data_IF_882198529711
#
_entry.id   IF_882198529711
#
_cell.length_a   1.000
_cell.length_b   1.000
_cell.length_c   1.000
_cell.angle_alpha   90.00
_cell.angle_beta   90.00
_cell.angle_gamma   90.00
#
_symmetry.space_group_name_H-M   'P 1'
#
loop_
_entity.id
_entity.type
_entity.pdbx_description
1 polymer ?
#
# COMPACT_ATOMS: atom_id res chain seq x y z
N UNK A 1 5.76 -1.36 -2.61
CA UNK A 1 6.06 0.25 -3.08
C UNK A 1 6.63 0.09 -4.65
N UNK A 2 6.23 1.26 -5.56
CA UNK A 2 7.21 1.34 -6.61
C UNK A 2 7.74 2.57 -6.97
N UNK A 3 9.02 2.61 -7.23
CA UNK A 3 9.36 4.01 -8.15
C UNK A 3 9.88 3.59 -9.26
N UNK A 4 8.82 3.80 -9.76
CA UNK A 4 9.46 3.72 -11.82
C UNK A 4 9.94 4.82 -12.41
N UNK A 5 11.13 4.87 -12.84
CA UNK A 5 12.00 5.98 -13.47
C UNK A 5 11.67 5.97 -14.93
N UNK A 6 10.91 4.64 -15.66
CA UNK A 6 10.96 4.35 -16.82
C UNK A 6 9.70 5.27 -17.00
N UNK A 7 8.37 5.03 -16.28
CA UNK A 7 7.23 5.68 -16.59
C UNK A 7 6.84 6.69 -15.52
N UNK A 8 8.07 7.67 -14.59
CA UNK A 8 8.26 8.45 -13.69
C UNK A 8 6.91 8.41 -13.07
N UNK A 9 6.73 7.36 -12.11
CA UNK A 9 5.51 7.56 -10.75
C UNK A 9 6.21 6.81 -9.47
N UNK A 10 5.69 7.04 -8.82
CA UNK A 10 5.68 6.58 -7.16
C UNK A 10 3.97 5.46 -6.87
N UNK A 11 4.36 4.18 -6.86
CA UNK A 11 2.99 3.70 -6.12
C UNK A 11 3.28 3.59 -4.45
N UNK A 12 2.88 4.58 -3.99
CA UNK A 12 2.40 4.15 -2.29
C UNK A 12 1.42 3.33 -2.08
N UNK A 13 2.08 1.77 -1.73
CA UNK A 13 1.66 0.29 -1.33
C UNK A 13 0.81 0.89 -0.16
N UNK A 14 -0.78 1.22 0.28
CA UNK A 14 -1.45 0.86 1.46
C UNK A 14 -1.81 -0.84 1.73
N UNK A 15 -1.91 -0.98 2.90
CA UNK A 15 -2.01 -2.66 3.36
C UNK A 15 -3.70 -2.58 3.17
N UNK A 16 -4.03 -3.66 2.91
CA UNK A 16 -5.63 -4.16 2.63
C UNK A 16 -6.47 -3.62 1.60
N UNK A 17 -5.53 -3.15 0.61
CA UNK A 17 -6.53 -2.11 -0.69
C UNK A 17 -6.15 -2.54 -2.10
N UNK A 18 -6.00 -3.95 -1.79
CA UNK A 18 -5.03 -4.87 -3.00
C UNK A 18 -3.73 -4.92 -3.54
N UNK A 19 -3.36 -4.01 -2.88
CA UNK A 19 -1.38 -3.10 -3.00
C UNK A 19 -0.82 -4.37 -3.31
N UNK A 20 -0.93 -5.51 -3.45
CA UNK A 20 -0.21 -6.73 -4.02
C UNK A 20 -0.48 -7.02 -5.25
N UNK A 21 -1.86 -7.41 -5.42
CA UNK A 21 -2.16 -7.32 -7.16
C UNK A 21 -1.54 -6.24 -8.05
N UNK A 22 -1.91 -4.68 -7.66
CA UNK A 22 -1.26 -3.85 -8.03
C UNK A 22 -0.30 -3.84 -8.27
N UNK A 23 0.65 -4.16 -7.31
CA UNK A 23 2.33 -3.73 -7.60
C UNK A 23 2.69 -5.03 -8.59
N UNK A 24 2.09 -6.11 -8.58
CA UNK A 24 2.66 -7.35 -9.48
C UNK A 24 1.94 -6.64 -10.98
N UNK A 25 1.13 -6.01 -11.48
CA UNK A 25 0.55 -5.38 -13.21
C UNK A 25 1.16 -4.07 -12.82
N UNK A 26 1.84 -3.30 -11.95
CA UNK A 26 2.90 -2.70 -12.25
C UNK A 26 4.27 -2.62 -12.56
N UNK A 27 4.65 -4.07 -11.51
CA UNK A 27 6.10 -4.37 -11.62
C UNK A 27 5.96 -4.99 -13.19
N UNK A 28 4.88 -5.17 -13.86
CA UNK A 28 5.16 -5.60 -15.60
C UNK A 28 5.67 -4.54 -16.46
N UNK A 29 5.73 -3.53 -15.83
CA UNK A 29 5.49 -2.69 -16.94
C UNK A 29 7.16 -1.49 -16.94
N UNK A 30 7.77 -2.21 -15.39
CA UNK A 30 8.94 -1.28 -14.90
C UNK A 30 10.29 -1.63 -15.79
N UNK A 31 10.91 -0.67 -15.65
CA UNK A 31 12.05 -0.68 -16.43
C UNK A 31 13.79 -1.34 -15.25
N UNK A 32 14.64 -1.34 -15.97
CA UNK A 32 15.94 -2.01 -15.35
C UNK A 32 16.35 -1.54 -13.55
N UNK A 33 15.80 0.07 -14.08
CA UNK A 33 16.52 0.65 -12.72
C UNK A 33 15.42 1.41 -11.76
N UNK A 34 14.31 0.45 -12.31
CA UNK A 34 13.20 0.92 -11.11
C UNK A 34 13.49 0.53 -9.65
N UNK A 35 12.76 1.08 -8.75
CA UNK A 35 12.53 0.18 -7.57
C UNK A 35 11.11 -0.52 -7.41
N UNK A 36 11.97 -1.72 -7.17
CA UNK A 36 10.34 -2.73 -6.80
C UNK A 36 10.81 -2.79 -5.46
N UNK A 37 10.15 -2.70 -4.48
CA UNK A 37 10.45 -3.59 -2.93
C UNK A 37 10.44 -5.22 -2.87
N UNK A 38 10.76 -6.23 -2.10
CA UNK A 38 10.05 -7.19 -2.18
C UNK A 38 8.66 -7.49 -1.20
N UNK A 39 8.08 -9.08 -1.83
CA UNK A 39 6.80 -9.01 -1.51
C UNK A 39 6.82 -10.33 -1.00
N UNK A 40 6.21 -11.13 0.07
CA UNK A 40 6.48 -12.32 0.70
C UNK A 40 6.90 -13.59 -0.63
N UNK A 41 7.65 -14.34 -0.03
CA UNK A 41 7.55 -15.19 -0.77
C UNK A 41 7.42 -16.06 -1.87
N UNK A 42 5.88 -16.16 -1.58
CA UNK A 42 4.79 -17.00 -2.41
C UNK A 42 4.47 -16.10 -3.52
N UNK A 43 4.17 -14.65 -3.11
CA UNK A 43 3.54 -13.91 -3.77
C UNK A 43 4.79 -12.55 -4.93
N UNK A 44 6.17 -13.07 -4.45
CA UNK A 44 7.24 -13.24 -5.49
C UNK A 44 7.35 -14.17 -6.31
N UNK A 45 7.39 -15.72 -6.30
CA UNK A 45 6.94 -16.78 -6.92
C UNK A 45 5.49 -16.39 -8.24
N UNK A 46 4.56 -15.80 -7.46
CA UNK A 46 3.80 -15.97 -8.72
C UNK A 46 3.88 -14.62 -9.24
N UNK A 47 4.37 -13.44 -9.02
CA UNK A 47 5.07 -12.43 -9.92
C UNK A 47 5.54 -12.99 -10.62
N UNK A 48 6.95 -13.86 -10.72
CA UNK A 48 7.61 -13.91 -11.80
C UNK A 48 7.28 -15.42 -12.28
N UNK A 49 6.03 -15.98 -12.37
CA UNK A 49 5.32 -17.31 -13.12
C UNK A 49 4.56 -15.78 -13.89
N UNK A 50 4.48 -15.32 -13.67
CA UNK A 50 3.88 -14.05 -14.29
C UNK A 50 4.47 -13.10 -15.27
N UNK A 51 5.74 -13.14 -15.27
CA UNK A 51 6.73 -12.33 -16.03
C UNK A 51 6.90 -11.24 -15.64
N UNK A 52 6.59 -10.66 -14.61
CA UNK A 52 6.67 -9.46 -14.00
C UNK A 52 7.77 -9.53 -13.41
N UNK A 53 8.08 -8.01 -13.59
CA UNK A 53 9.94 -7.85 -12.37
C UNK A 53 9.80 -7.90 -11.07
N UNK A 54 10.82 -8.78 -10.55
CA UNK A 54 11.04 -9.34 -9.53
C UNK A 54 11.57 -8.02 -8.47
N UNK A 55 12.00 -7.87 -7.12
CA UNK A 55 12.27 -7.26 -6.39
C UNK A 55 13.62 -6.43 -7.02
N UNK A 56 13.55 -5.38 -7.28
CA UNK A 56 15.21 -4.49 -7.16
C UNK A 56 15.29 -3.43 -6.98
N UNK A 57 16.74 -3.06 -7.06
CA UNK A 57 17.02 -1.53 -6.88
C UNK A 57 16.60 -0.93 -5.44
N UNK A 58 16.65 -1.92 -4.26
CA UNK A 58 15.46 -1.58 -3.17
C UNK A 58 15.88 -0.99 -1.80
N UNK A 59 17.70 -0.99 -2.35
CA UNK A 59 18.97 -0.40 -1.08
C UNK A 59 18.94 1.00 -1.09
N UNK A 60 18.70 1.39 -0.25
CA UNK A 60 18.74 3.52 -0.19
C UNK A 60 19.93 3.64 -0.30
N UNK A 61 20.59 4.60 -1.20
CA UNK A 61 21.78 4.91 -1.29
C UNK A 61 22.29 6.08 -0.05
N UNK A 62 23.08 5.84 0.26
CA UNK A 62 24.15 6.43 1.52
C UNK A 62 23.87 7.87 1.82
N UNK A 63 23.98 8.55 0.80
CA UNK A 63 23.36 10.12 0.38
C UNK A 63 22.44 10.59 1.49
N UNK A 64 21.27 9.44 1.44
CA UNK A 64 19.85 9.65 2.07
C UNK A 64 20.04 9.23 3.42
N UNK A 65 21.04 8.62 4.14
CA UNK A 65 21.38 7.95 6.05
C UNK A 65 21.43 9.39 6.49
N UNK A 66 20.55 8.94 7.32
CA UNK A 66 20.31 9.59 8.76
C UNK A 66 21.38 9.41 9.17
N UNK A 67 21.40 10.30 10.93
CA UNK A 67 22.50 9.88 11.74
C UNK A 67 22.18 8.17 12.59
N UNK A 68 21.14 7.72 12.60
CA UNK A 68 20.90 6.79 13.25
C UNK A 68 21.04 5.71 11.73
N UNK A 69 20.78 5.78 10.52
CA UNK A 69 21.32 4.84 9.52
C UNK A 69 22.53 4.67 9.40
N UNK A 70 23.49 6.06 9.93
CA UNK A 70 25.03 5.73 9.67
C UNK A 70 25.03 4.78 11.14
N UNK A 71 24.87 5.35 12.16
CA UNK A 71 25.28 4.78 13.41
C UNK A 71 24.86 2.94 12.98
N UNK A 72 23.33 2.49 12.54
CA UNK A 72 23.03 1.30 12.17
C UNK A 72 24.19 0.49 11.55
N UNK A 73 24.60 1.36 10.42
CA UNK A 73 25.66 0.37 9.40
C UNK A 73 27.03 0.86 10.21
N UNK A 74 27.47 1.37 10.90
CA UNK A 74 28.66 1.14 11.30
C UNK A 74 29.05 0.27 12.36
N UNK A 75 27.95 -0.65 13.47
CA UNK A 75 28.30 -0.84 14.06
C UNK A 75 27.54 -2.20 14.43
N UNK A 76 26.51 -2.12 13.08
CA UNK A 76 25.67 -3.34 12.94
C UNK A 76 26.16 -4.04 11.18
N UNK A 77 26.56 -3.41 10.67
CA UNK A 77 26.48 -3.53 9.32
C UNK A 77 24.95 -3.36 8.40
N UNK A 78 24.00 -2.95 8.95
CA UNK A 78 23.26 -2.57 8.44
C UNK A 78 22.69 -1.63 7.75
N UNK A 79 22.39 -1.80 6.55
CA UNK A 79 22.12 -1.00 5.04
C UNK A 79 20.41 -0.79 5.56
N UNK A 80 20.03 0.57 5.11
CA UNK A 80 18.61 1.00 4.64
C UNK A 80 18.34 0.71 3.68
N UNK A 81 17.31 0.19 3.29
CA UNK A 81 16.47 -0.20 2.01
C UNK A 81 14.70 0.44 2.54
N UNK A 82 14.24 0.79 0.97
CA UNK A 82 13.15 0.50 0.56
C UNK A 82 12.31 -0.70 1.40
N UNK A 83 10.85 -0.52 1.35
CA UNK A 83 10.46 -1.57 2.18
C UNK A 83 8.63 -1.46 1.91
N UNK A 84 7.88 -2.48 2.08
CA UNK A 84 6.63 -2.24 2.01
C UNK A 84 5.92 -1.91 2.90
N UNK A 85 4.90 -0.99 2.19
CA UNK A 85 4.31 -0.05 3.39
C UNK A 85 5.17 0.99 3.89
N UNK A 86 6.01 1.60 3.08
CA UNK A 86 7.01 2.99 3.60
C UNK A 86 6.13 4.07 3.63
N UNK A 87 5.66 5.01 3.88
CA UNK A 87 4.82 5.97 4.19
C UNK A 87 5.62 7.24 3.27
N UNK A 88 4.83 7.80 2.33
CA UNK A 88 4.98 9.16 1.78
C UNK A 88 6.43 9.92 2.65
N UNK A 89 6.11 10.12 3.62
CA UNK A 89 7.51 10.80 4.01
C UNK A 89 8.76 10.73 3.98
N UNK A 90 8.93 8.93 4.60
CA UNK A 90 10.22 8.52 4.16
C UNK A 90 10.50 8.40 2.96
N UNK A 91 9.42 8.14 1.69
CA UNK A 91 9.82 7.73 0.49
C UNK A 91 10.45 8.86 0.23
N UNK A 92 9.82 10.56 0.04
CA UNK A 92 10.44 11.76 0.27
C UNK A 92 11.51 11.98 0.67
N UNK A 93 12.21 11.56 1.89
CA UNK A 93 13.32 11.90 2.66
C UNK A 93 14.58 11.14 1.86
N UNK A 94 14.41 9.40 1.29
CA UNK A 94 15.22 8.56 0.57
C UNK A 94 15.16 9.19 -0.64
N UNK A 95 14.50 10.00 -1.75
CA UNK A 95 14.72 10.29 -2.79
C UNK A 95 15.18 11.56 -3.30
N UNK A 96 15.58 11.84 -4.56
CA UNK A 96 16.24 13.11 -5.34
C UNK A 96 14.71 13.94 -5.35
N UNK A 97 14.73 15.23 -5.03
CA UNK A 97 13.33 16.07 -4.74
C UNK A 97 12.79 16.37 -6.11
N UNK A 98 13.50 16.47 -7.20
CA UNK A 98 13.25 16.45 -8.46
C UNK A 98 11.92 15.07 -9.17
N UNK A 99 12.72 14.06 -8.06
CA UNK A 99 12.08 12.54 -8.51
C UNK A 99 10.25 12.82 -7.64
N UNK A 100 10.85 13.27 -6.54
CA UNK A 100 9.69 13.57 -5.56
C UNK A 100 8.31 14.51 -6.40
N UNK A 101 8.90 15.76 -6.57
CA UNK A 101 8.38 16.41 -7.31
C UNK A 101 7.47 16.62 -8.48
N UNK A 102 8.99 15.69 -9.45
CA UNK A 102 7.59 15.49 -11.02
C UNK A 102 7.04 14.50 -11.55
N UNK A 103 7.72 12.81 -10.33
CA UNK A 103 6.64 11.78 -10.84
C UNK A 103 5.27 11.65 -10.22
N UNK A 104 4.46 11.10 -11.14
CA UNK A 104 2.99 10.76 -10.65
C UNK A 104 2.86 10.11 -9.41
N UNK A 105 2.58 10.55 -8.17
CA UNK A 105 2.19 10.15 -7.05
C UNK A 105 0.99 9.27 -7.03
N UNK A 106 0.74 8.09 -6.58
CA UNK A 106 -0.66 7.94 -6.12
C UNK A 106 -0.63 6.30 -5.26
N UNK A 107 -1.97 6.08 -4.97
CA UNK A 107 -2.02 5.12 -4.06
C UNK A 107 -3.70 4.49 -4.20
N UNK A 108 -3.73 3.71 -3.51
CA UNK A 108 -5.30 3.04 -3.49
C UNK A 108 -5.74 3.44 -1.93
N UNK A 109 -7.06 3.66 -1.48
CA UNK A 109 -7.47 3.59 -0.58
C UNK A 109 -8.60 2.59 -0.63
N UNK A 110 -9.54 2.02 0.03
CA UNK A 110 -10.74 0.96 0.73
C UNK A 110 -11.39 1.40 1.43
N UNK A 111 -12.96 1.27 1.43
CA UNK A 111 -14.10 1.67 2.36
C UNK A 111 -13.02 1.29 3.93
N UNK A 112 -13.15 2.24 4.96
CA UNK A 112 -12.52 1.66 6.18
C UNK A 112 -13.35 0.87 6.81
N UNK A 113 -14.38 -0.05 6.72
CA UNK A 113 -15.26 -0.81 7.48
C UNK A 113 -14.65 -2.25 6.69
N UNK A 114 -15.35 -2.35 5.35
CA UNK A 114 -14.63 -3.52 4.48
C UNK A 114 -13.10 -3.93 5.03
N UNK A 115 -12.16 -2.51 4.27
CA UNK A 115 -10.54 -3.02 5.07
C UNK A 115 -10.51 -3.35 6.26
N UNK A 116 -11.08 -2.92 7.29
CA UNK A 116 -11.02 -3.44 8.86
C UNK A 116 -11.80 -4.66 8.76
N UNK A 117 -12.28 -5.18 8.48
CA UNK A 117 -13.00 -6.70 8.53
C UNK A 117 -12.17 -6.92 7.83
N UNK A 118 -11.71 -6.92 6.35
CA UNK A 118 -10.44 -7.28 5.87
C UNK A 118 -9.53 -7.67 6.69
N UNK A 119 -8.88 -7.01 7.22
CA UNK A 119 -7.73 -7.13 8.23
C UNK A 119 -8.01 -7.97 9.50
N UNK A 120 -8.74 -7.89 9.52
CA UNK A 120 -9.06 -8.69 11.56
C UNK A 120 -8.97 -10.02 10.98
N UNK A 121 -9.95 -10.61 9.78
CA UNK A 121 -10.07 -11.96 9.22
C UNK A 121 -8.65 -12.26 9.07
N UNK A 122 -7.28 -11.23 8.26
CA UNK A 122 -6.24 -11.86 8.45
C UNK A 122 -5.50 -11.73 9.64
N UNK A 123 -5.53 -10.94 10.33
CA UNK A 123 -5.13 -10.86 11.42
C UNK A 123 -5.00 -12.16 12.25
N UNK A 124 -6.25 -12.55 12.87
CA UNK A 124 -6.61 -13.83 13.51
C UNK A 124 -6.98 -14.96 13.03
N UNK A 125 -6.03 -15.23 11.88
CA UNK A 125 -5.26 -16.41 11.07
C UNK A 125 -4.39 -17.28 12.76
N UNK A 126 -3.45 -16.21 12.92
CA UNK A 126 -2.36 -16.42 13.77
C UNK A 126 -1.97 -15.39 14.91
N UNK A 127 -3.32 -15.21 15.27
CA UNK A 127 -3.68 -14.33 16.31
C UNK A 127 -5.04 -14.73 17.14
N UNK A 128 -5.65 -14.84 18.52
CA UNK A 128 -6.79 -15.11 18.45
C UNK A 128 -7.73 -13.61 19.38
N UNK A 129 -8.12 -12.92 18.78
CA UNK A 129 -9.15 -12.38 19.05
C UNK A 129 -10.33 -12.67 19.18
N UNK A 130 -10.70 -11.87 20.29
CA UNK A 130 -12.15 -12.87 21.08
C UNK A 130 -13.44 -11.59 19.70
N UNK A 131 -13.07 -10.44 18.91
CA UNK A 131 -13.84 -10.48 18.31
C UNK A 131 -13.24 -9.04 18.02
N UNK A 132 -14.04 -8.32 16.80
CA UNK A 132 -13.94 -6.72 16.29
C UNK A 132 -13.23 -6.23 16.54
N UNK A 133 -14.22 -5.50 18.19
CA UNK A 133 -14.21 -4.67 19.30
C UNK A 133 -12.66 -4.93 19.81
N UNK A 134 -11.98 -6.48 20.31
CA UNK A 134 -11.46 -6.73 21.03
C UNK A 134 -10.02 -6.35 19.71
N UNK A 135 -10.05 -6.53 18.51
CA UNK A 135 -9.11 -6.47 17.71
C UNK A 135 -8.61 -4.84 17.63
N UNK A 136 -9.93 -3.91 17.58
CA UNK A 136 -9.92 -2.12 17.66
C UNK A 136 -9.33 -1.58 18.39
N UNK A 137 -9.17 -2.54 19.70
CA UNK A 137 -8.57 -1.61 20.82
C UNK A 137 -7.09 -2.13 21.07
N UNK A 138 -6.81 -3.26 20.12
CA UNK A 138 -5.29 -3.56 20.16
C UNK A 138 -4.58 -2.53 19.59
N UNK A 139 -3.34 -2.19 19.31
CA UNK A 139 -2.51 -1.88 18.78
C UNK A 139 -2.36 -2.12 17.32
N UNK A 140 -2.68 -3.20 16.85
CA UNK A 140 -2.86 -3.93 15.56
C UNK A 140 -4.27 -3.48 14.79
N UNK A 141 -4.77 -2.91 15.63
CA UNK A 141 -6.16 -1.71 15.01
C UNK A 141 -5.18 -0.55 14.00
N UNK A 142 -4.01 0.00 15.26
CA UNK A 142 -3.84 1.19 14.51
C UNK A 142 -2.62 1.10 13.41
N UNK A 143 -2.19 -0.04 13.54
CA UNK A 143 -1.18 -0.74 12.00
C UNK A 143 -1.78 -0.63 10.88
N UNK A 144 -3.06 -0.13 10.32
CA UNK A 144 -3.81 0.18 9.20
C UNK A 144 -3.66 1.80 9.41
N UNK A 145 -2.41 2.45 9.16
CA UNK A 145 -2.11 3.66 9.09
C UNK A 145 -2.63 4.18 7.56
N UNK A 146 -3.68 4.53 7.48
CA UNK A 146 -3.94 4.83 6.38
C UNK A 146 -4.02 6.15 5.54
N UNK A 147 -4.56 7.61 6.14
CA UNK A 147 -4.21 8.77 5.75
C UNK A 147 -2.54 9.34 5.98
N UNK A 148 -2.34 8.84 6.79
CA UNK A 148 -0.79 8.53 7.53
C UNK A 148 0.23 8.71 6.44
N UNK A 149 0.22 7.30 5.66
CA UNK A 149 0.76 6.59 4.62
C UNK A 149 1.17 7.77 3.40
N UNK A 150 -0.06 8.61 2.60
CA UNK A 150 0.06 9.05 1.70
C UNK A 150 0.16 10.55 1.83
N UNK A 151 0.40 10.96 3.43
CA UNK A 151 0.22 12.13 3.99
C UNK A 151 1.52 12.82 4.74
N UNK A 152 1.72 14.13 4.48
CA UNK A 152 2.88 14.99 5.22
C UNK A 152 2.18 15.84 5.46
N UNK A 153 2.84 16.26 6.68
CA UNK A 153 2.05 17.51 7.62
C UNK A 153 0.49 17.72 7.74
N UNK A 154 -0.36 16.56 7.70
CA UNK A 154 -1.41 16.47 7.94
C UNK A 154 -2.24 16.84 6.33
N UNK A 155 -1.25 17.16 5.35
CA UNK A 155 -2.19 17.16 3.91
C UNK A 155 -1.69 15.97 2.64
N UNK A 156 -2.62 15.63 2.13
CA UNK A 156 -2.46 14.54 0.89
C UNK A 156 -1.08 15.52 0.06
N UNK A 157 0.08 13.97 -0.13
CA UNK A 157 1.04 13.97 -0.57
C UNK A 157 1.32 13.26 -1.75
N UNK A 158 0.04 12.95 -2.44
CA UNK A 158 0.11 12.38 -3.86
C UNK A 158 -0.85 13.04 -4.64
N UNK A 159 -0.77 12.72 -5.54
CA UNK A 159 -1.37 13.41 -7.10
C UNK A 159 -2.93 13.04 -7.11
N UNK A 160 -2.62 11.55 -6.76
CA UNK A 160 -4.37 10.97 -6.54
C UNK A 160 -4.18 9.77 -5.47
N UNK A 161 -5.66 9.70 -5.08
CA UNK A 161 -5.67 8.75 -4.00
C UNK A 161 -7.10 7.93 -5.08
N UNK A 162 -7.02 6.72 -5.37
CA UNK A 162 -7.87 5.97 -6.37
C UNK A 162 -8.72 5.05 -4.84
N UNK A 163 -9.96 5.03 -5.24
CA UNK A 163 -10.98 4.01 -5.11
C UNK A 163 -10.73 2.58 -5.10
N UNK A 164 -10.38 2.31 -3.91
CA UNK A 164 -10.40 0.50 -4.31
C UNK A 164 -11.15 -0.67 -5.03
N UNK A 165 -12.49 0.45 -4.56
CA UNK A 165 -14.02 -0.10 -5.15
C UNK A 165 -14.29 -0.05 -7.06
N UNK A 166 -13.30 1.27 -7.37
CA UNK A 166 -13.54 1.29 -8.86
C UNK A 166 -12.03 1.14 -9.71
N UNK A 167 -11.75 -0.02 -9.00
CA UNK A 167 -10.37 -0.66 -9.61
C UNK A 167 -9.98 -0.86 -10.96
N UNK A 168 -10.88 -0.74 -12.02
CA UNK A 168 -11.08 -1.03 -13.57
C UNK A 168 -10.92 0.12 -13.75
N UNK A 169 -11.87 1.46 -13.92
CA UNK A 169 -11.42 2.65 -13.93
C UNK A 169 -10.12 3.31 -13.45
N UNK A 170 -10.12 3.13 -12.07
CA UNK A 170 -8.97 3.70 -11.59
C UNK A 170 -7.10 2.73 -12.87
N UNK A 171 -7.73 1.56 -13.15
CA UNK A 171 -6.03 1.57 -13.66
C UNK A 171 -6.34 2.08 -15.69
N UNK A 172 -7.32 2.14 -15.84
CA UNK A 172 -7.38 2.81 -17.15
C UNK A 172 -7.05 4.27 -17.15
N UNK A 173 -7.65 4.52 -16.00
CA UNK A 173 -6.95 6.08 -15.85
C UNK A 173 -5.50 6.46 -15.37
N UNK A 174 -4.78 5.52 -14.72
CA UNK A 174 -3.57 5.10 -14.33
C UNK A 174 -2.82 5.19 -16.28
N UNK A 175 -3.35 4.52 -17.04
CA UNK A 175 -2.49 3.81 -18.17
C UNK A 175 -2.82 5.44 -19.21
N UNK A 176 -4.08 6.08 -19.41
CA UNK A 176 -3.39 6.83 -19.59
C UNK A 176 -3.11 8.11 -19.09
N UNK A 177 -2.70 8.68 -17.79
CA UNK A 177 -1.44 9.33 -17.37
C UNK A 177 -0.06 8.94 -17.81
N UNK A 178 0.13 7.28 -17.83
CA UNK A 178 1.30 6.76 -17.64
C UNK A 178 1.44 6.79 -18.88
N UNK A 179 0.90 7.31 -20.14
CA UNK A 179 0.95 6.74 -21.36
C UNK A 179 1.24 5.03 -21.51
N UNK A 180 0.78 4.53 -21.24
CA UNK A 180 0.93 3.30 -21.68
C UNK A 180 -0.03 2.65 -22.94
N UNK A 181 0.82 1.85 -23.97
CA UNK A 181 0.55 1.37 -25.07
C UNK A 181 -0.73 0.58 -24.46
N UNK A 182 -0.87 -0.07 -23.69
CA UNK A 182 -1.87 -1.03 -22.97
C UNK A 182 -2.90 -0.87 -21.79
N UNK A 183 -3.89 -1.08 -21.52
CA UNK A 183 -4.33 -0.66 -20.76
C UNK A 183 -3.55 -1.70 -19.37
N UNK A 184 -3.66 -1.27 -18.04
CA UNK A 184 -3.54 -2.16 -17.25
C UNK A 184 -4.23 -3.25 -16.92
N UNK A 185 -4.59 -4.40 -16.76
CA UNK A 185 -5.03 -5.45 -16.20
C UNK A 185 -4.28 -6.32 -14.76
N UNK A 186 -5.35 -6.02 -13.67
CA UNK A 186 -4.69 -6.99 -12.87
C UNK A 186 -4.36 -8.40 -13.17
N UNK A 187 -3.59 -9.20 -12.31
CA UNK A 187 -3.53 -10.66 -13.01
C UNK A 187 -4.33 -11.49 -12.24
N UNK A 188 -4.86 -12.55 -12.75
CA UNK A 188 -5.68 -13.24 -12.23
C UNK A 188 -5.07 -14.07 -11.07
N UNK A 189 -4.42 -13.75 -10.19
CA UNK A 189 -3.59 -14.16 -9.28
C UNK A 189 -4.10 -13.22 -8.11
N UNK A 190 -4.81 -13.72 -7.17
CA UNK A 190 -5.56 -12.94 -6.38
C UNK A 190 -4.77 -13.05 -4.94
N UNK A 191 -3.86 -12.50 -4.40
CA UNK A 191 -2.99 -12.57 -3.53
C UNK A 191 -4.07 -12.68 -2.48
N UNK A 192 -3.55 -13.47 -1.70
CA UNK A 192 -4.47 -13.72 -0.02
C UNK A 192 -6.33 -12.91 -0.23
N UNK A 193 -7.07 -13.42 -1.07
CA UNK A 193 -8.33 -13.55 -1.47
C UNK A 193 -8.92 -14.40 -0.30
N UNK A 194 -8.10 -15.24 -0.25
CA UNK A 194 -8.78 -16.78 0.68
C UNK A 194 -9.22 -16.35 2.66
N UNK A 195 -8.28 -15.12 2.61
CA UNK A 195 -7.68 -14.84 3.75
C UNK A 195 -9.31 -14.26 4.65
N UNK A 196 -10.33 -14.17 4.22
CA UNK A 196 -11.58 -13.56 4.69
C UNK A 196 -11.87 -15.01 4.48
N UNK A 197 -13.03 -15.67 6.10
CA UNK A 197 -13.51 -16.63 6.02
C UNK A 197 -15.09 -16.22 6.27
N UNK A 198 -15.48 -14.81 6.66
CA UNK A 198 -17.19 -14.75 6.30
C UNK A 198 -17.29 -13.41 5.24
N UNK A 199 -17.85 -13.99 4.13
CA UNK A 199 -18.08 -13.45 3.07
C UNK A 199 -19.32 -12.38 3.37
N UNK A 200 -20.01 -12.61 4.26
CA UNK A 200 -21.18 -11.80 4.72
C UNK A 200 -20.80 -9.83 3.94
N UNK A 201 -21.58 -9.20 3.81
CA UNK A 201 -21.07 -7.63 3.62
C UNK A 201 -20.20 -7.11 5.31
N UNK A 202 -19.65 -6.20 5.34
CA UNK A 202 -19.12 -5.77 6.17
C UNK A 202 -20.25 -4.85 7.22
N UNK A 203 -21.32 -4.47 6.78
CA UNK A 203 -22.51 -4.01 7.49
C UNK A 203 -23.54 -5.00 7.98
N UNK A 204 -23.31 -6.14 7.50
CA UNK A 204 -23.93 -7.27 8.43
C UNK A 204 -23.09 -8.07 9.39
N UNK A 205 -21.71 -7.63 9.55
CA UNK A 205 -20.56 -8.45 10.54
C UNK A 205 -20.73 -7.28 12.04
N UNK A 206 -20.38 -6.23 11.01
CA UNK A 206 -19.85 -4.97 11.92
C UNK A 206 -20.98 -4.57 13.40
N UNK A 207 -21.29 -4.13 14.87
CA UNK A 207 -22.08 -3.79 15.27
C UNK A 207 -21.91 -2.32 15.22
N UNK A 208 -22.83 -1.74 15.25
CA UNK A 208 -23.19 -0.05 15.05
C UNK A 208 -22.01 0.27 16.13
N UNK A 209 -21.56 0.22 17.21
CA UNK A 209 -20.67 0.45 17.90
C UNK A 209 -19.12 0.23 17.46
N UNK A 210 -18.84 -0.83 16.69
CA UNK A 210 -17.86 -1.06 15.99
C UNK A 210 -17.91 -0.28 14.63
N UNK A 211 -19.16 -0.03 14.37
CA UNK A 211 -18.75 0.58 12.91
C UNK A 211 -18.34 2.11 13.34
N UNK A 212 -19.14 2.80 14.47
CA UNK A 212 -18.67 3.93 15.02
C UNK A 212 -17.32 4.52 15.25
N UNK A 213 -16.64 3.54 15.77
CA UNK A 213 -15.20 3.36 16.53
C UNK A 213 -14.48 3.12 15.48
N UNK A 214 -14.69 2.50 13.97
CA UNK A 214 -14.29 2.52 12.51
C UNK A 214 -14.60 4.20 12.25
N UNK A 215 -15.50 4.20 12.03
CA UNK A 215 -15.65 6.09 11.53
C UNK A 215 -14.88 6.74 12.16
N UNK A 216 -14.83 7.01 13.81
CA UNK A 216 -14.04 7.71 14.27
C UNK A 216 -12.48 7.79 13.87
N UNK A 217 -12.10 6.32 13.61
CA UNK A 217 -10.43 6.33 13.32
C UNK A 217 -10.34 6.87 12.16
N UNK A 218 -11.45 6.51 11.05
CA UNK A 218 -10.92 6.74 9.94
C UNK A 218 -11.41 8.45 9.32
N UNK A 219 -11.49 8.70 10.65
CA UNK A 219 -12.22 10.05 9.88
C UNK A 219 -11.88 11.09 8.82
N UNK A 220 -10.83 11.15 8.26
CA UNK A 220 -9.98 11.72 7.68
C UNK A 220 -10.07 11.40 5.93
N UNK A 221 -10.28 9.65 6.01
CA UNK A 221 -10.17 8.68 5.02
C UNK A 221 -11.90 8.79 4.50
N UNK A 222 -12.35 8.88 5.21
CA UNK A 222 -14.23 8.74 5.22
C UNK A 222 -14.40 10.41 4.43
N UNK A 223 -13.70 11.41 5.34
CA UNK A 223 -14.20 12.19 4.56
C UNK A 223 -13.31 12.91 3.11
N UNK A 224 -12.50 12.47 3.02
CA UNK A 224 -11.08 12.77 1.80
C UNK A 224 -12.14 12.40 0.48
N UNK A 225 -12.63 10.50 0.76
CA UNK A 225 -12.91 9.54 -0.27
C UNK A 225 -14.59 9.64 -0.57
N UNK A 226 -15.03 10.47 0.54
CA UNK A 226 -16.38 10.34 0.74
C UNK A 226 -17.53 8.88 1.11
N UNK A 227 -16.74 8.13 1.80
CA UNK A 227 -17.32 6.50 1.99
C UNK A 227 -18.47 7.03 2.91
N UNK A 228 -19.46 5.95 2.77
CA UNK A 228 -20.50 5.96 3.47
C UNK A 228 -20.24 4.29 4.42
N UNK A 229 -20.97 4.33 5.69
CA UNK A 229 -21.43 2.94 5.96
C UNK A 229 -22.99 2.24 5.15
#
# INVERSE_FOLDING_TARGET
MIISHKHKFIFIKLRKTAGTSIEMALSGICGEEDIITPISKEDEKARFELGCRGAQNYSVPMRYYGITDWKNRIFKGKKKYYYNHMPATEIKANIPSDIWNDYFKFCFERNPWDKTVSHYFHRNRSRDFSSIMDYLRHDEGDMIRGFAMYSIDGKVAVDKVFAYEEMETALEEISGILKLPEKLTLPEYRAKSEFRTDKRPYSEILSEEEASAIAERYAREIDLMGYKY
#
